data_IF_669476078213
#
_entry.id   IF_669476078213
#
_cell.length_a   1.000
_cell.length_b   1.000
_cell.length_c   1.000
_cell.angle_alpha   90.00
_cell.angle_beta   90.00
_cell.angle_gamma   90.00
#
_symmetry.space_group_name_H-M   'P 1'
#
loop_
_entity.id
_entity.type
_entity.pdbx_description
1 polymer ?
#
# COMPACT_ATOMS: atom_id res chain seq x y z
N UNK A 1 0.47 35.92 -38.58
CA UNK A 1 0.75 34.83 -37.46
C UNK A 1 0.27 33.67 -37.19
N UNK A 2 0.85 33.04 -37.43
CA UNK A 2 0.95 31.44 -37.59
C UNK A 2 0.34 30.79 -36.38
N UNK A 3 -1.15 30.51 -36.52
CA UNK A 3 -1.29 30.08 -35.10
C UNK A 3 -0.96 29.03 -34.21
N UNK A 4 -0.55 29.29 -33.01
CA UNK A 4 -0.20 27.98 -32.61
C UNK A 4 -1.08 26.63 -32.80
N UNK A 5 -0.28 25.71 -33.53
CA UNK A 5 -1.32 23.94 -33.67
C UNK A 5 -1.79 23.90 -32.22
N UNK A 6 -3.47 23.23 -32.29
CA UNK A 6 -4.05 22.64 -31.13
C UNK A 6 -3.04 21.65 -30.40
N UNK A 7 -2.56 21.74 -29.22
CA UNK A 7 -1.86 20.83 -28.32
C UNK A 7 -2.21 19.25 -28.86
N UNK A 8 -1.37 18.61 -29.45
CA UNK A 8 -1.46 16.84 -29.62
C UNK A 8 -2.39 16.67 -28.36
N UNK A 9 -3.20 15.62 -28.28
CA UNK A 9 -4.04 14.96 -26.98
C UNK A 9 -3.03 14.11 -26.40
N UNK A 10 -2.80 14.95 -25.69
CA UNK A 10 -2.06 13.90 -24.71
C UNK A 10 -2.30 11.91 -24.94
N UNK A 11 -1.45 10.65 -24.50
CA UNK A 11 -2.71 9.82 -24.73
C UNK A 11 -3.19 9.97 -22.83
N UNK A 12 -4.52 9.95 -23.15
CA UNK A 12 -5.22 10.05 -22.10
C UNK A 12 -5.02 9.51 -20.69
N UNK A 13 -4.68 9.74 -19.54
CA UNK A 13 -3.91 9.14 -18.64
C UNK A 13 -5.57 8.13 -17.96
N UNK A 14 -5.25 6.63 -17.73
CA UNK A 14 -6.13 6.26 -17.01
C UNK A 14 -6.47 7.57 -15.97
N UNK A 15 -7.97 7.41 -15.91
CA UNK A 15 -8.84 8.44 -14.43
C UNK A 15 -8.53 7.90 -13.31
N UNK A 16 -8.54 6.83 -12.97
CA UNK A 16 -8.03 6.01 -11.76
C UNK A 16 -6.75 5.76 -11.21
N UNK A 17 -5.75 6.45 -11.82
CA UNK A 17 -4.56 6.57 -11.79
C UNK A 17 -4.10 8.07 -11.42
N UNK A 18 -5.46 8.67 -11.39
CA UNK A 18 -5.29 10.37 -10.76
C UNK A 18 -4.99 10.32 -9.58
N UNK A 19 -4.22 11.30 -8.71
CA UNK A 19 -3.92 11.66 -7.55
C UNK A 19 -2.59 11.32 -7.07
N UNK A 20 -2.62 10.91 -5.55
CA UNK A 20 -1.28 10.24 -5.00
C UNK A 20 0.00 10.89 -5.52
N UNK A 21 0.21 11.88 -5.30
CA UNK A 21 1.33 12.82 -5.48
C UNK A 21 2.56 12.15 -6.49
N UNK A 22 3.55 11.69 -5.90
CA UNK A 22 4.80 10.94 -6.06
C UNK A 22 4.42 10.00 -6.91
N UNK A 23 4.08 8.92 -5.63
CA UNK A 23 3.21 7.43 -6.00
C UNK A 23 2.60 7.57 -7.38
N UNK A 24 1.60 8.32 -7.46
CA UNK A 24 0.85 8.52 -8.65
C UNK A 24 1.64 8.51 -10.02
N UNK A 25 2.53 10.00 -9.99
CA UNK A 25 3.40 9.94 -11.18
C UNK A 25 4.39 8.86 -11.77
N UNK A 26 4.85 8.04 -10.78
CA UNK A 26 5.81 6.28 -10.83
C UNK A 26 4.78 5.79 -10.96
N UNK A 27 3.23 5.41 -10.73
CA UNK A 27 2.46 4.60 -11.42
C UNK A 27 2.04 4.80 -13.11
N UNK A 28 1.66 6.19 -13.30
CA UNK A 28 1.69 6.55 -14.53
C UNK A 28 2.74 6.91 -16.01
N UNK A 29 4.06 6.72 -15.20
CA UNK A 29 5.45 6.40 -15.73
C UNK A 29 5.94 5.13 -16.03
N UNK A 30 5.11 4.08 -14.86
CA UNK A 30 5.73 2.70 -15.36
C UNK A 30 4.96 2.05 -16.58
N UNK A 31 6.03 1.32 -16.95
CA UNK A 31 5.38 0.40 -18.02
C UNK A 31 4.98 -1.17 -17.83
N UNK A 32 3.15 -1.32 -16.94
CA UNK A 32 2.89 -2.09 -16.76
C UNK A 32 3.35 -3.14 -17.74
N UNK A 33 3.05 -3.36 -18.65
CA UNK A 33 3.23 -4.13 -19.49
C UNK A 33 4.07 -4.95 -19.44
N UNK A 34 5.50 -4.67 -18.69
CA UNK A 34 6.90 -5.23 -18.36
C UNK A 34 6.62 -6.19 -16.68
N UNK A 35 5.15 -5.48 -16.26
CA UNK A 35 4.88 -6.12 -14.73
C UNK A 35 3.95 -7.41 -15.00
N UNK A 36 3.74 -8.21 -13.79
CA UNK A 36 2.66 -9.34 -13.73
C UNK A 36 1.39 -9.05 -14.10
N UNK A 37 1.01 -7.38 -13.66
CA UNK A 37 -0.22 -7.33 -13.57
C UNK A 37 -0.64 -6.87 -15.38
N UNK A 38 0.24 -6.93 -16.22
CA UNK A 38 0.12 -6.28 -17.71
C UNK A 38 -0.24 -4.72 -17.62
N UNK A 39 -0.47 -4.63 -18.85
CA UNK A 39 -1.18 -3.24 -19.23
C UNK A 39 -2.34 -2.93 -18.41
N UNK A 40 -2.29 -1.70 -18.29
CA UNK A 40 -3.48 -0.65 -17.14
C UNK A 40 -4.07 -1.14 -18.09
N UNK A 41 -4.44 -0.91 -19.18
CA UNK A 41 -5.93 -0.91 -19.85
C UNK A 41 -6.48 -2.59 -19.73
N UNK A 42 -6.23 -3.71 -19.23
CA UNK A 42 -6.21 -4.71 -19.28
C UNK A 42 -7.06 -5.30 -17.58
N UNK A 43 -6.17 -3.97 -16.93
CA UNK A 43 -6.51 -4.26 -15.39
C UNK A 43 -8.43 -4.58 -14.99
N UNK A 44 -8.56 -5.42 -14.67
CA UNK A 44 -10.10 -5.63 -13.86
C UNK A 44 -10.54 -4.18 -13.15
N UNK A 45 -11.62 -4.44 -12.99
CA UNK A 45 -12.28 -3.21 -12.75
C UNK A 45 -11.99 -2.64 -11.25
N UNK A 46 -12.43 -4.29 -10.53
CA UNK A 46 -11.88 -3.85 -8.88
C UNK A 46 -10.86 -3.67 -8.50
N UNK A 47 -9.80 -3.68 -9.35
CA UNK A 47 -8.48 -3.24 -9.06
C UNK A 47 -8.20 -2.13 -9.53
N UNK A 48 -9.08 -1.26 -10.39
CA UNK A 48 -9.06 -0.16 -11.01
C UNK A 48 -9.47 0.64 -9.45
N UNK A 49 -10.52 0.15 -9.15
CA UNK A 49 -11.11 1.16 -7.86
C UNK A 49 -10.16 0.72 -6.63
N UNK A 50 -9.80 -0.49 -6.13
CA UNK A 50 -8.93 -0.01 -5.13
C UNK A 50 -7.75 0.34 -5.50
N UNK A 51 -7.09 0.79 -6.13
CA UNK A 51 -5.68 0.89 -6.78
C UNK A 51 -6.30 2.71 -6.46
N UNK A 52 -7.34 2.84 -7.21
CA UNK A 52 -7.57 4.73 -6.58
C UNK A 52 -8.27 4.80 -5.37
N UNK A 53 -8.72 4.17 -4.92
CA UNK A 53 -8.91 4.29 -3.48
C UNK A 53 -7.18 4.51 -2.23
N UNK A 54 -6.24 3.59 -2.63
CA UNK A 54 -5.23 3.59 -2.29
C UNK A 54 -4.51 4.49 -2.49
N UNK A 55 -4.05 5.21 -3.70
CA UNK A 55 -3.75 6.73 -4.09
C UNK A 55 -4.36 7.78 -3.43
N UNK A 56 -5.13 7.37 -3.18
CA UNK A 56 -6.15 9.27 -2.72
C UNK A 56 -6.41 8.30 -1.17
N UNK A 57 -5.74 7.75 -0.28
CA UNK A 57 -5.59 7.94 0.88
C UNK A 57 -4.35 8.59 1.35
N UNK A 58 -5.05 9.09 3.24
CA UNK A 58 -3.35 9.48 3.35
C UNK A 58 -2.37 8.52 4.44
N UNK A 59 -3.51 7.38 4.59
CA UNK A 59 -2.74 6.39 5.14
C UNK A 59 -2.43 5.27 4.40
N UNK A 60 -1.19 4.89 5.26
CA UNK A 60 -0.27 3.75 4.56
C UNK A 60 -1.27 2.36 3.56
N UNK A 61 -1.10 2.25 2.71
CA UNK A 61 -1.61 1.20 1.63
C UNK A 61 -1.02 1.09 1.04
N UNK A 62 -0.59 -0.56 1.04
CA UNK A 62 -0.09 -1.54 -0.02
C UNK A 62 -1.35 -2.64 -0.53
N UNK A 63 -1.01 -2.64 -1.57
CA UNK A 63 -1.90 -4.29 -2.36
C UNK A 63 -1.11 -5.03 -3.11
N UNK A 64 -1.10 -6.20 -2.45
CA UNK A 64 -0.65 -7.29 -3.40
C UNK A 64 -1.62 -8.14 -4.10
N UNK A 65 -1.43 -8.21 -5.82
CA UNK A 65 -2.93 -8.20 -6.36
C UNK A 65 -2.46 -9.34 -7.44
N UNK A 66 -2.73 -10.56 -7.81
CA UNK A 66 -2.67 -11.88 -8.51
C UNK A 66 -1.53 -12.77 -7.85
N UNK A 67 -1.11 -13.77 -8.47
CA UNK A 67 -0.89 -14.95 -8.39
C UNK A 67 0.82 -14.49 -8.18
N UNK A 68 1.11 -13.85 -8.68
CA UNK A 68 2.64 -13.65 -8.74
C UNK A 68 2.76 -12.14 -7.29
N UNK A 69 1.46 -11.77 -7.02
CA UNK A 69 1.60 -10.90 -5.70
C UNK A 69 2.26 -9.29 -6.49
N UNK A 70 1.74 -8.90 -7.43
CA UNK A 70 2.42 -7.51 -7.36
C UNK A 70 2.41 -6.21 -6.65
N UNK A 71 3.11 -5.23 -6.39
CA UNK A 71 2.90 -4.91 -5.52
C UNK A 71 2.63 -3.30 -5.74
N UNK A 72 1.46 -3.02 -5.38
CA UNK A 72 1.12 -1.67 -5.41
C UNK A 72 1.00 -1.08 -3.92
N UNK A 73 1.31 -0.08 -4.09
CA UNK A 73 1.46 0.98 -3.03
C UNK A 73 1.36 2.51 -2.83
N UNK A 74 0.65 3.44 -1.97
CA UNK A 74 0.57 5.36 -2.05
C UNK A 74 2.07 5.24 -1.01
N UNK A 75 1.67 6.75 -1.58
CA UNK A 75 3.20 8.05 -0.74
C UNK A 75 2.96 7.65 0.80
N UNK A 76 2.20 7.53 1.10
CA UNK A 76 1.56 7.08 2.82
C UNK A 76 2.84 6.18 2.86
N UNK A 77 2.66 4.78 2.12
CA UNK A 77 3.21 3.36 2.50
C UNK A 77 4.54 3.85 2.24
N UNK A 78 5.07 4.85 0.63
CA UNK A 78 6.28 4.77 0.14
C UNK A 78 7.88 4.74 1.50
N UNK A 79 7.83 5.14 2.73
CA UNK A 79 8.97 5.05 3.32
C UNK A 79 9.31 3.61 4.07
N UNK A 80 8.16 2.87 4.25
CA UNK A 80 7.98 1.24 4.58
C UNK A 80 8.88 0.14 4.43
N UNK A 81 8.84 0.43 2.66
CA UNK A 81 9.89 -0.65 1.89
C UNK A 81 11.32 -0.30 2.37
N UNK A 82 11.68 1.22 3.01
CA UNK A 82 13.17 1.45 2.99
C UNK A 82 13.76 1.70 1.50
N UNK A 83 14.99 1.17 1.72
CA UNK A 83 15.67 1.11 0.05
C UNK A 83 15.13 0.46 -1.01
N UNK A 84 13.83 -0.21 -0.74
CA UNK A 84 13.28 -0.29 -2.18
C UNK A 84 13.08 0.01 -2.97
N UNK A 85 11.75 0.78 -2.23
CA UNK A 85 11.63 2.00 -3.05
C UNK A 85 12.43 3.05 -3.58
N UNK A 86 12.11 3.23 -4.90
CA UNK A 86 10.58 2.69 -5.61
C UNK A 86 11.07 1.68 -6.51
N UNK A 87 12.40 1.14 -6.37
CA UNK A 87 12.25 -0.31 -7.24
C UNK A 87 11.10 -1.48 -7.16
N UNK A 88 10.41 -1.24 -5.71
CA UNK A 88 9.49 -2.41 -5.15
C UNK A 88 8.00 -2.59 -5.87
N UNK A 89 7.54 -1.22 -6.59
CA UNK A 89 6.48 -0.63 -7.22
C UNK A 89 6.36 -1.92 -8.72
N UNK A 90 5.47 -2.41 -8.58
CA UNK A 90 5.05 -3.85 -9.46
C UNK A 90 5.82 -4.84 -10.03
N UNK A 91 6.40 -5.41 -8.68
CA UNK A 91 7.74 -6.25 -8.42
C UNK A 91 6.81 -7.50 -8.30
N UNK A 92 6.92 -8.73 -8.66
CA UNK A 92 6.55 -9.62 -8.00
C UNK A 92 6.50 -9.63 -6.59
N UNK A 93 5.91 -10.21 -5.49
CA UNK A 93 5.91 -10.22 -4.18
C UNK A 93 6.73 -11.91 -3.61
N UNK A 94 6.66 -12.83 -4.70
CA UNK A 94 7.52 -14.22 -4.65
C UNK A 94 8.86 -13.48 -5.36
N UNK A 95 9.67 -12.82 -4.72
CA UNK A 95 11.52 -12.89 -5.32
C UNK A 95 11.55 -13.15 -3.87
N UNK A 96 11.74 -14.34 -3.81
CA UNK A 96 12.26 -14.83 -2.24
C UNK A 96 12.97 -16.13 -2.85
N UNK A 97 14.88 -16.27 -3.26
CA UNK A 97 15.20 -16.73 -4.00
C UNK A 97 14.95 -18.19 -2.72
N UNK A 98 14.82 -19.15 -3.57
CA UNK A 98 14.73 -20.80 -2.53
C UNK A 98 15.49 -20.57 -1.40
N UNK A 99 14.67 -21.28 -0.23
CA UNK A 99 15.84 -21.04 0.86
C UNK A 99 16.72 -22.52 0.73
N UNK A 100 17.97 -21.76 0.94
CA UNK A 100 18.98 -22.63 0.47
C UNK A 100 19.36 -23.90 1.86
N UNK A 101 19.53 -24.46 1.73
CA UNK A 101 19.89 -25.52 2.92
C UNK A 101 20.13 -24.93 4.59
N UNK A 102 20.76 -23.17 4.64
CA UNK A 102 21.35 -22.61 5.46
C UNK A 102 20.46 -21.59 5.99
N UNK A 103 19.19 -21.68 5.48
CA UNK A 103 18.31 -20.57 5.87
C UNK A 103 16.94 -20.46 6.95
N UNK A 104 17.63 -21.30 8.04
CA UNK A 104 16.87 -20.90 9.46
C UNK A 104 17.54 -19.99 10.39
N UNK A 105 18.06 -18.55 10.47
CA UNK A 105 18.20 -17.65 11.77
C UNK A 105 16.52 -17.51 11.83
N UNK A 106 16.44 -17.54 13.37
CA UNK A 106 14.97 -17.58 13.85
C UNK A 106 14.62 -16.38 14.12
N UNK A 107 15.16 -15.14 13.21
CA UNK A 107 15.28 -13.75 13.97
C UNK A 107 14.24 -12.88 13.02
N UNK A 108 13.14 -13.10 12.07
CA UNK A 108 12.25 -12.88 11.20
C UNK A 108 10.85 -12.45 12.15
N UNK A 109 11.06 -11.07 12.97
CA UNK A 109 9.89 -10.51 13.58
C UNK A 109 8.71 -10.44 12.05
N UNK A 110 7.61 -10.46 12.25
CA UNK A 110 6.53 -9.92 11.42
C UNK A 110 6.50 -8.48 11.27
N UNK A 111 6.54 -8.30 9.80
CA UNK A 111 6.36 -6.44 9.53
C UNK A 111 5.23 -5.72 10.26
N UNK A 112 3.67 -6.94 10.74
CA UNK A 112 2.94 -6.14 11.82
C UNK A 112 3.45 -5.52 13.26
N UNK A 113 4.61 -6.32 13.61
CA UNK A 113 5.03 -5.93 14.84
C UNK A 113 5.86 -4.55 15.31
N UNK A 114 5.74 -3.62 14.01
CA UNK A 114 6.33 -2.39 14.08
C UNK A 114 5.36 -0.72 14.54
N UNK A 115 4.54 -1.12 14.28
CA UNK A 115 3.38 -0.26 14.76
C UNK A 115 2.91 0.58 16.13
N UNK A 116 3.65 -0.60 16.90
CA UNK A 116 3.56 -0.53 18.61
C UNK A 116 4.44 0.09 19.52
N UNK A 117 5.12 1.35 18.92
CA UNK A 117 5.84 2.08 19.56
C UNK A 117 6.08 3.65 19.25
N UNK A 118 5.31 3.95 19.80
CA UNK A 118 4.99 5.19 19.62
C UNK A 118 4.35 5.73 21.26
N UNK A 119 5.05 5.58 22.35
CA UNK A 119 4.48 6.55 23.29
C UNK A 119 6.26 5.86 24.26
N UNK A 120 6.78 7.30 24.30
CA UNK A 120 7.41 7.39 25.47
C UNK A 120 7.16 7.17 27.15
N UNK A 121 7.85 6.54 28.27
CA UNK A 121 7.22 6.75 29.33
C UNK A 121 7.02 8.02 30.30
N UNK A 122 6.12 8.49 30.98
CA UNK A 122 6.35 8.89 31.95
C UNK A 122 5.61 8.42 33.17
N UNK A 123 6.65 7.78 34.32
CA UNK A 123 6.16 7.26 34.78
C UNK A 123 5.53 8.37 36.74
N UNK A 124 4.21 7.81 37.13
CA UNK A 124 4.13 9.13 38.79
C UNK A 124 2.85 8.36 38.90
N UNK A 125 2.76 7.34 39.97
CA UNK A 125 1.49 6.72 40.76
C UNK A 125 0.62 8.14 40.94
N UNK A 126 -0.59 7.38 41.23
CA UNK A 126 -1.69 6.85 41.70
C UNK A 126 -3.15 6.24 42.03
N UNK A 127 -3.23 5.60 42.62
CA UNK A 127 -4.60 5.51 42.97
C UNK A 127 -6.01 5.09 42.23
N UNK A 128 -6.60 3.98 41.91
CA UNK A 128 -7.77 3.26 41.60
C UNK A 128 -8.84 3.77 42.80
N UNK A 129 -9.98 4.31 42.48
CA UNK A 129 -10.93 3.45 42.61
C UNK A 129 -12.07 3.44 41.68
N UNK A 130 -12.52 2.45 41.07
CA UNK A 130 -13.54 1.86 41.58
C UNK A 130 -15.06 1.69 40.70
N UNK A 131 -15.00 0.75 39.57
CA UNK A 131 -16.74 0.78 39.39
C UNK A 131 -16.95 -0.44 38.55
N UNK A 132 -17.64 -1.40 39.14
CA UNK A 132 -17.80 -2.61 39.15
C UNK A 132 -19.24 -2.47 38.48
N UNK A 133 -19.92 -2.88 37.25
CA UNK A 133 -20.87 -3.32 36.99
C UNK A 133 -20.80 -4.34 35.40
N UNK A 134 -21.16 -5.52 36.09
CA UNK A 134 -22.28 -6.08 36.09
C UNK A 134 -22.59 -6.67 34.38
N UNK A 135 -21.95 -7.83 34.33
CA UNK A 135 -22.56 -8.84 33.74
C UNK A 135 -23.89 -8.81 32.54
N UNK A 136 -23.56 -9.57 31.31
CA UNK A 136 -24.47 -10.16 30.62
C UNK A 136 -26.15 -9.77 30.34
N UNK A 137 -26.54 -8.91 28.95
CA UNK A 137 -26.84 -10.01 28.49
C UNK A 137 -27.50 -9.08 26.85
N UNK A 138 -27.05 -9.46 25.67
CA UNK A 138 -28.60 -9.66 24.42
C UNK A 138 -27.73 -9.02 24.10
N UNK A 139 -27.52 -9.27 22.04
CA UNK A 139 -27.66 -8.50 20.99
C UNK A 139 -28.97 -8.58 20.65
N UNK A 140 -29.52 -7.46 20.04
CA UNK A 140 -30.20 -7.55 19.08
C UNK A 140 -30.24 -6.73 17.51
N UNK A 141 -30.99 -6.83 16.56
CA UNK A 141 -30.32 -6.11 15.27
C UNK A 141 -31.24 -4.95 14.95
N UNK A 142 -30.60 -4.07 14.34
CA UNK A 142 -31.54 -3.23 13.02
C UNK A 142 -30.74 -3.26 11.93
#
# INVERSE_FOLDING_TARGET
>A
MPGNPPAEPHPSQPTFLSGGGGMGERMRALDWSATPLGPVAGWPEALRSATNIMLNSRFPIALYWGEELALLYNDAWSPIPGGKHPRALGQPGRQRPPPGPAGLDHRRRPVAARLARARRPAGAAASTPGFRLASDRAWPGA
#
